data_IF_479515703319
#
_entry.id   IF_479515703319
#
_cell.length_a   1.000
_cell.length_b   1.000
_cell.length_c   1.000
_cell.angle_alpha   90.00
_cell.angle_beta   90.00
_cell.angle_gamma   90.00
#
_symmetry.space_group_name_H-M   'P 1'
#
loop_
_entity.id
_entity.type
_entity.pdbx_description
1 polymer ?
#
# COMPACT_ATOMS: atom_id res chain seq x y z
N UNK A 1 26.74 -9.36 16.79
CA UNK A 1 25.44 -9.39 16.95
C UNK A 1 25.26 -10.58 16.32
N UNK A 2 24.85 -11.73 17.21
CA UNK A 2 23.78 -12.57 17.13
C UNK A 2 22.58 -12.49 16.43
N UNK A 3 22.11 -12.63 15.04
CA UNK A 3 20.84 -12.32 14.95
C UNK A 3 19.54 -13.37 15.29
N UNK A 4 18.61 -12.93 15.73
CA UNK A 4 17.84 -13.76 16.46
C UNK A 4 16.77 -14.53 14.96
N UNK A 5 16.15 -15.24 14.64
CA UNK A 5 15.60 -16.18 13.77
C UNK A 5 14.36 -14.95 12.95
N UNK A 6 13.26 -14.16 13.96
CA UNK A 6 12.94 -12.86 12.89
C UNK A 6 13.66 -11.65 12.16
N UNK A 7 15.40 -11.54 12.63
CA UNK A 7 15.65 -10.43 11.79
C UNK A 7 16.75 -10.82 11.19
N UNK A 8 17.10 -12.68 11.29
CA UNK A 8 17.36 -13.23 9.95
C UNK A 8 16.25 -13.81 9.19
N UNK A 9 15.36 -13.60 9.02
CA UNK A 9 14.57 -14.08 7.70
C UNK A 9 13.92 -12.70 7.29
N UNK A 10 14.02 -11.76 7.99
CA UNK A 10 13.93 -10.52 7.26
C UNK A 10 15.33 -9.97 6.50
N UNK A 11 16.48 -10.06 7.10
CA UNK A 11 17.57 -10.14 6.11
C UNK A 11 18.14 -11.07 5.03
N UNK A 12 17.39 -12.59 5.02
CA UNK A 12 17.27 -13.24 3.80
C UNK A 12 16.20 -13.13 3.23
N UNK A 13 15.22 -12.82 3.23
CA UNK A 13 14.06 -11.98 2.20
C UNK A 13 14.70 -10.69 1.50
N UNK A 14 15.13 -9.72 2.83
CA UNK A 14 15.53 -8.76 1.49
C UNK A 14 17.25 -9.20 0.14
N UNK A 15 17.88 -10.41 0.92
CA UNK A 15 19.09 -10.59 0.04
C UNK A 15 18.31 -11.18 -0.92
N UNK A 16 16.99 -12.33 -1.13
CA UNK A 16 16.32 -13.32 -1.82
C UNK A 16 15.71 -11.96 -3.30
N UNK A 17 15.25 -10.87 -2.22
CA UNK A 17 14.59 -10.29 -2.96
C UNK A 17 15.46 -8.62 -4.01
N UNK A 18 16.52 -8.88 -3.25
CA UNK A 18 17.89 -8.06 -3.77
C UNK A 18 18.22 -8.88 -4.99
N UNK A 19 18.71 -10.09 -5.39
CA UNK A 19 19.13 -11.09 -6.22
C UNK A 19 17.75 -11.32 -7.40
N UNK A 20 16.85 -11.13 -6.51
CA UNK A 20 15.58 -11.34 -7.99
C UNK A 20 15.67 -10.11 -8.76
N UNK A 21 15.89 -8.99 -8.09
CA UNK A 21 15.84 -7.94 -8.82
C UNK A 21 16.96 -7.40 -9.93
N UNK A 22 18.19 -7.89 -9.49
CA UNK A 22 19.15 -8.10 -9.89
C UNK A 22 19.35 -8.60 -11.46
N UNK A 23 18.86 -9.64 -10.94
CA UNK A 23 18.35 -11.24 -11.62
C UNK A 23 17.34 -11.08 -13.02
N UNK A 24 16.41 -10.54 -12.66
CA UNK A 24 14.95 -10.02 -13.44
C UNK A 24 14.97 -9.70 -14.67
N UNK A 25 16.18 -9.31 -15.66
CA UNK A 25 16.44 -9.79 -16.74
C UNK A 25 17.06 -11.06 -17.26
N UNK A 26 17.48 -11.85 -16.70
CA UNK A 26 18.01 -13.42 -17.08
C UNK A 26 16.67 -14.36 -16.28
N UNK A 27 15.85 -14.08 -15.46
CA UNK A 27 14.97 -14.90 -14.54
C UNK A 27 13.55 -14.98 -15.62
N UNK A 28 13.18 -14.68 -16.52
CA UNK A 28 11.92 -14.60 -17.16
C UNK A 28 10.57 -14.49 -16.38
N UNK A 29 10.48 -13.77 -15.58
CA UNK A 29 9.68 -13.75 -14.42
C UNK A 29 8.42 -13.21 -15.47
N UNK A 30 7.68 -14.06 -14.85
CA UNK A 30 5.89 -13.50 -15.41
C UNK A 30 5.67 -12.01 -14.95
N UNK A 31 5.26 -11.21 -16.24
CA UNK A 31 4.73 -9.88 -15.98
C UNK A 31 4.45 -9.17 -14.67
N UNK A 32 3.42 -10.09 -14.52
CA UNK A 32 2.59 -9.62 -13.40
C UNK A 32 3.49 -9.78 -11.54
N UNK A 33 5.03 -11.01 -11.66
CA UNK A 33 5.68 -11.00 -10.48
C UNK A 33 6.63 -9.80 -10.79
N UNK A 34 7.03 -9.44 -12.15
CA UNK A 34 7.70 -8.58 -12.06
C UNK A 34 7.71 -7.23 -11.72
N UNK A 35 6.47 -6.96 -11.94
CA UNK A 35 5.98 -5.59 -11.32
C UNK A 35 6.07 -5.16 -9.90
N UNK A 36 5.26 -6.44 -8.85
CA UNK A 36 5.59 -6.46 -7.81
C UNK A 36 6.66 -6.20 -6.77
N UNK A 37 8.02 -6.94 -7.49
CA UNK A 37 8.81 -7.11 -6.99
C UNK A 37 10.08 -5.38 -6.93
N UNK A 38 10.04 -4.71 -7.34
CA UNK A 38 10.38 -3.34 -7.08
C UNK A 38 9.84 -2.86 -5.52
N UNK A 39 8.93 -2.79 -5.46
CA UNK A 39 7.34 -3.11 -4.24
C UNK A 39 7.72 -3.50 -2.81
N UNK A 40 7.75 -4.75 -3.14
CA UNK A 40 8.19 -5.54 -2.14
C UNK A 40 9.41 -5.46 -1.62
N UNK A 41 10.65 -5.35 -2.56
CA UNK A 41 11.70 -5.16 -2.05
C UNK A 41 12.26 -3.33 -1.37
N UNK A 42 11.27 -2.49 -1.81
CA UNK A 42 11.24 -1.17 -0.86
C UNK A 42 10.46 -1.26 0.37
N UNK A 43 9.47 -2.42 0.72
CA UNK A 43 9.06 -2.64 1.64
C UNK A 43 9.66 -3.62 2.54
N UNK A 44 10.60 -4.73 2.20
CA UNK A 44 11.43 -5.65 3.11
C UNK A 44 12.38 -4.54 3.51
N UNK A 45 13.21 -3.94 2.49
CA UNK A 45 14.08 -2.86 2.40
C UNK A 45 13.69 -1.78 3.93
N UNK A 46 12.16 -1.21 4.09
CA UNK A 46 11.92 -0.46 5.51
C UNK A 46 11.52 -1.63 6.50
N UNK A 47 10.91 -3.00 6.09
CA UNK A 47 10.97 -3.80 8.04
C UNK A 47 12.00 -3.95 8.02
N UNK A 48 13.29 -4.46 6.96
CA UNK A 48 14.96 -4.52 7.65
C UNK A 48 15.36 -3.63 8.58
N UNK A 49 15.24 -2.10 7.88
CA UNK A 49 15.63 -0.97 8.60
C UNK A 49 15.30 -0.55 9.63
N UNK A 50 13.62 -1.19 10.25
CA UNK A 50 12.74 -0.85 11.09
C UNK A 50 13.41 -1.35 12.36
N UNK A 51 13.68 -2.95 11.95
CA UNK A 51 14.33 -4.07 12.82
C UNK A 51 15.61 -3.85 13.11
N UNK A 52 16.65 -3.59 12.48
CA UNK A 52 18.03 -3.20 12.19
C UNK A 52 18.81 -2.12 12.82
N UNK A 53 18.10 -1.07 12.54
CA UNK A 53 18.43 0.19 12.31
C UNK A 53 17.75 1.11 13.29
N UNK A 54 16.61 1.66 12.28
CA UNK A 54 15.46 2.76 13.45
C UNK A 54 14.60 2.61 12.81
N UNK A 55 13.10 2.29 13.60
CA UNK A 55 12.04 2.77 12.65
C UNK A 55 11.96 4.37 12.07
N UNK A 56 12.37 5.61 12.36
CA UNK A 56 12.60 6.85 12.00
C UNK A 56 13.43 6.52 10.40
N UNK A 57 13.92 5.90 10.20
CA UNK A 57 14.53 5.82 8.70
C UNK A 57 13.83 4.88 7.84
N UNK A 58 13.49 3.75 8.44
CA UNK A 58 12.49 3.38 7.95
C UNK A 58 10.93 3.69 7.28
N UNK A 59 10.56 4.87 8.32
CA UNK A 59 9.27 5.75 7.77
C UNK A 59 9.69 6.36 6.74
N UNK A 60 11.69 6.96 6.63
CA UNK A 60 11.93 7.66 5.39
C UNK A 60 11.91 6.73 4.50
N UNK A 61 11.67 5.47 3.98
CA UNK A 61 11.93 4.66 2.90
C UNK A 61 10.47 4.47 2.86
N UNK A 62 9.14 4.27 3.55
CA UNK A 62 8.36 4.94 3.19
C UNK A 62 7.73 5.92 2.32
N UNK A 63 8.12 6.83 3.06
CA UNK A 63 7.69 8.31 2.68
C UNK A 63 8.03 8.89 1.56
N UNK A 64 9.42 8.05 1.24
CA UNK A 64 10.10 8.24 -0.50
C UNK A 64 8.68 7.10 -1.03
N UNK A 65 8.54 6.05 -0.84
CA UNK A 65 7.71 4.69 -1.64
C UNK A 65 6.37 5.79 -1.63
N UNK A 66 5.55 6.18 -0.92
CA UNK A 66 4.84 7.48 -1.01
C UNK A 66 4.59 8.67 -2.33
N UNK A 67 5.98 8.64 -2.15
CA UNK A 67 6.00 9.67 -2.96
C UNK A 67 6.19 9.74 -4.17
N UNK A 68 7.25 8.26 -4.82
CA UNK A 68 7.40 7.75 -5.90
C UNK A 68 6.01 7.60 -6.63
N UNK A 69 4.94 6.93 -5.79
CA UNK A 69 3.75 6.06 -6.50
C UNK A 69 2.83 6.93 -6.55
N UNK A 70 2.83 7.98 -5.62
CA UNK A 70 1.79 9.32 -5.73
C UNK A 70 2.16 10.29 -7.33
N UNK A 71 3.29 10.43 -7.14
CA UNK A 71 3.66 11.02 -8.65
C UNK A 71 3.19 10.23 -9.75
N UNK A 72 3.97 9.20 -9.39
CA UNK A 72 3.53 8.20 -11.28
C UNK A 72 1.56 8.21 -10.97
N UNK A 73 0.85 8.29 -10.04
CA UNK A 73 -0.34 8.18 -10.25
C UNK A 73 -0.71 9.80 -11.20
N UNK A 74 -0.36 10.93 -10.29
CA UNK A 74 -0.39 11.99 -10.86
C UNK A 74 -0.01 11.86 -12.55
N UNK A 75 0.90 11.64 -12.89
CA UNK A 75 1.74 11.27 -14.27
C UNK A 75 0.44 10.91 -14.93
N UNK A 76 -0.02 9.85 -14.63
CA UNK A 76 -1.10 9.17 -15.32
C UNK A 76 -2.25 9.48 -15.28
N UNK A 77 -3.18 10.14 -14.69
CA UNK A 77 -4.02 10.64 -14.33
C UNK A 77 -3.79 11.56 -15.15
N UNK A 78 -5.32 12.01 -15.71
CA UNK A 78 -5.40 13.31 -16.59
C UNK A 78 -5.67 14.59 -16.08
N UNK A 79 -4.95 14.97 -15.09
CA UNK A 79 -4.31 16.16 -14.19
C UNK A 79 -4.23 17.16 -15.40
N UNK A 80 -5.08 18.25 -14.72
CA UNK A 80 -4.39 19.55 -15.29
C UNK A 80 -3.59 20.57 -14.89
N UNK A 81 -3.12 21.77 -15.76
CA UNK A 81 -1.19 21.64 -15.90
C UNK A 81 -1.59 22.88 -14.78
N UNK A 82 -2.80 23.79 -14.75
CA UNK A 82 -3.19 24.74 -13.78
C UNK A 82 -3.49 24.43 -12.74
N UNK A 83 -3.43 22.72 -12.07
CA UNK A 83 -3.73 22.64 -11.09
C UNK A 83 -2.58 22.26 -9.70
N UNK A 84 -1.14 22.51 -10.57
CA UNK A 84 0.02 22.33 -9.99
C UNK A 84 0.31 22.67 -8.56
N UNK A 85 -0.28 23.43 -8.30
CA UNK A 85 -0.55 23.80 -6.93
C UNK A 85 -1.12 22.99 -5.50
N UNK A 86 -2.17 22.41 -6.02
CA UNK A 86 -2.78 21.23 -5.58
C UNK A 86 -1.98 20.10 -5.51
N UNK A 87 -1.10 19.45 -6.56
CA UNK A 87 -0.36 18.54 -6.38
C UNK A 87 0.59 18.85 -5.49
N UNK A 88 1.46 20.04 -5.36
CA UNK A 88 2.30 20.44 -4.83
C UNK A 88 1.97 20.36 -3.57
N UNK A 89 0.80 20.95 -2.82
CA UNK A 89 0.45 20.23 -1.59
C UNK A 89 -0.01 19.01 -0.85
N UNK A 90 -0.10 18.36 -1.98
CA UNK A 90 -0.29 16.47 -1.86
C UNK A 90 1.07 16.36 -1.73
N UNK A 91 2.29 16.19 -2.12
CA UNK A 91 3.78 16.04 -1.74
C UNK A 91 3.74 16.81 -0.72
N UNK A 92 3.54 18.11 -0.24
CA UNK A 92 4.18 18.57 1.23
C UNK A 92 3.46 17.53 2.29
N UNK A 93 2.38 16.92 1.95
CA UNK A 93 1.64 16.41 2.66
C UNK A 93 1.89 15.24 3.66
N UNK A 94 2.98 14.76 2.58
CA UNK A 94 3.82 13.72 3.14
C UNK A 94 4.87 13.40 3.94
N UNK A 95 5.43 14.36 4.04
CA UNK A 95 6.71 14.49 5.42
C UNK A 95 5.67 15.07 6.86
N UNK A 96 4.79 15.43 6.66
CA UNK A 96 4.38 15.71 8.03
C UNK A 96 3.71 14.56 8.26
N UNK A 97 2.75 13.52 7.01
CA UNK A 97 2.25 12.44 7.59
C UNK A 97 3.14 11.30 8.21
N UNK A 98 4.54 11.40 7.95
CA UNK A 98 5.62 10.12 8.25
C UNK A 98 5.99 10.91 9.58
N UNK A 99 6.35 11.88 9.71
CA UNK A 99 6.33 12.58 11.03
C UNK A 99 5.05 12.30 12.24
N UNK A 100 4.34 13.06 11.78
CA UNK A 100 3.22 12.56 12.90
C UNK A 100 3.37 10.70 13.15
N UNK A 101 3.72 9.67 12.25
CA UNK A 101 3.77 8.81 12.29
C UNK A 101 5.46 8.32 13.46
N UNK A 102 6.07 8.95 13.17
CA UNK A 102 7.58 8.87 14.31
C UNK A 102 7.58 9.71 15.51
N UNK A 103 6.56 9.88 15.41
CA UNK A 103 6.10 10.64 16.90
C UNK A 103 4.73 10.37 17.80
N UNK A 104 4.13 9.21 17.15
CA UNK A 104 2.90 8.59 17.76
C UNK A 104 2.02 9.21 17.93
N UNK A 105 2.27 10.16 16.94
CA UNK A 105 0.94 10.79 17.20
C UNK A 105 -0.38 10.73 16.49
N UNK A 106 -1.38 9.70 16.84
CA UNK A 106 -2.48 9.08 16.15
C UNK A 106 -3.26 9.55 15.86
N UNK A 107 -3.91 10.66 16.43
CA UNK A 107 -5.16 11.75 16.44
C UNK A 107 -4.43 12.57 15.47
N UNK A 108 -3.56 13.17 14.86
CA UNK A 108 -3.43 14.07 13.91
C UNK A 108 -3.23 13.54 13.00
N UNK A 109 -2.26 12.36 12.38
CA UNK A 109 -2.10 11.04 11.26
C UNK A 109 -3.43 10.94 11.10
N UNK A 110 -4.51 10.52 11.70
CA UNK A 110 -5.98 10.05 10.76
C UNK A 110 -6.51 10.92 10.81
N UNK A 111 -6.53 12.16 10.98
CA UNK A 111 -7.11 13.86 10.74
C UNK A 111 -6.27 14.30 9.62
N UNK A 112 -5.45 14.02 9.31
CA UNK A 112 -4.61 14.98 8.52
C UNK A 112 -4.87 14.99 6.80
N UNK A 113 -5.17 13.50 6.54
CA UNK A 113 -5.91 13.63 4.85
C UNK A 113 -7.41 13.98 5.15
N UNK A 114 -8.24 13.43 5.63
CA UNK A 114 -9.49 13.14 5.53
C UNK A 114 -9.96 14.42 5.68
N UNK A 115 -9.77 15.26 6.81
CA UNK A 115 -9.68 16.68 7.32
C UNK A 115 -8.98 17.86 6.56
N UNK A 116 -7.65 17.77 6.55
CA UNK A 116 -6.68 18.73 6.42
C UNK A 116 -6.64 18.77 5.43
N UNK A 117 -5.72 18.07 5.05
CA UNK A 117 -5.47 17.82 2.75
C UNK A 117 -6.93 18.47 2.50
N UNK A 118 -8.14 17.40 2.47
CA UNK A 118 -8.75 17.37 2.12
C UNK A 118 -9.29 18.76 1.68
N UNK A 119 -9.14 19.42 2.90
CA UNK A 119 -9.53 21.49 3.00
C UNK A 119 -8.70 22.49 1.90
N UNK A 120 -7.28 21.88 2.09
CA UNK A 120 -5.83 22.99 1.74
C UNK A 120 -6.12 22.55 0.02
N UNK A 121 -6.56 21.14 -0.67
CA UNK A 121 -6.56 21.02 -1.88
C UNK A 121 -7.02 21.74 -2.73
N UNK A 122 -8.48 21.77 -2.64
CA UNK A 122 -9.52 22.74 -3.34
C UNK A 122 -8.98 24.15 -3.10
N UNK A 123 -8.96 24.85 -1.84
CA UNK A 123 -8.62 25.91 -1.68
C UNK A 123 -6.91 25.98 -2.57
N UNK A 124 -6.10 25.70 -2.31
CA UNK A 124 -5.37 26.25 -3.07
C UNK A 124 -5.06 25.53 -4.69
N UNK A 125 -6.06 24.76 -5.34
CA UNK A 125 -6.57 24.68 -7.05
C UNK A 125 -7.18 25.77 -6.94
N UNK A 126 -8.43 26.75 -6.02
CA UNK A 126 -8.89 27.54 -6.71
C UNK A 126 -7.77 29.09 -6.61
N UNK A 127 -7.00 28.96 -6.02
CA UNK A 127 -6.19 29.75 -5.51
C UNK A 127 -5.15 29.76 -7.01
N UNK A 128 -4.83 29.19 -7.41
CA UNK A 128 -4.10 28.55 -8.50
C UNK A 128 -4.50 28.54 -9.64
N UNK A 129 -5.75 28.30 -10.26
CA UNK A 129 -6.61 28.57 -11.32
C UNK A 129 -7.62 29.67 -11.80
N UNK A 130 -8.01 30.01 -12.85
CA UNK A 130 -8.70 31.57 -12.79
C UNK A 130 -10.07 30.71 -13.99
N UNK A 131 -9.79 29.36 -14.23
CA UNK A 131 -10.66 29.07 -14.70
C UNK A 131 -11.79 27.40 -14.07
N UNK A 132 -12.73 27.68 -13.70
CA UNK A 132 -13.74 26.97 -12.87
C UNK A 132 -13.90 25.44 -13.32
N UNK A 133 -13.63 25.35 -14.42
CA UNK A 133 -14.80 24.16 -15.81
C UNK A 133 -13.73 23.19 -15.09
N UNK A 134 -14.15 22.23 -14.24
CA UNK A 134 -13.91 20.97 -14.53
C UNK A 134 -12.08 21.19 -13.39
N UNK A 135 -12.53 21.68 -12.22
CA UNK A 135 -11.74 21.20 -11.15
C UNK A 135 -12.01 20.80 -10.18
N UNK A 136 -13.51 20.33 -10.26
CA UNK A 136 -13.92 19.11 -9.08
C UNK A 136 -13.56 18.01 -9.32
N UNK A 137 -13.44 17.34 -10.78
CA UNK A 137 -12.48 16.08 -10.77
C UNK A 137 -10.98 15.89 -11.06
N UNK A 138 -10.45 17.50 -10.65
CA UNK A 138 -8.80 17.25 -10.25
C UNK A 138 -8.52 17.49 -8.91
N UNK A 139 -9.31 17.87 -8.09
CA UNK A 139 -9.52 17.87 -6.85
C UNK A 139 -9.80 16.59 -6.07
N UNK A 140 -10.85 15.86 -6.96
CA UNK A 140 -11.24 14.45 -6.76
C UNK A 140 -9.96 13.55 -6.42
N UNK A 141 -9.83 13.79 -7.89
CA UNK A 141 -8.49 12.71 -8.08
C UNK A 141 -7.36 12.75 -7.65
N UNK A 142 -7.01 14.30 -7.04
CA UNK A 142 -5.55 14.30 -6.10
C UNK A 142 -5.83 14.37 -4.57
N UNK A 143 -7.01 14.36 -4.27
CA UNK A 143 -7.40 13.90 -2.74
C UNK A 143 -7.64 12.36 -2.83
N UNK A 144 -8.41 11.62 -4.01
CA UNK A 144 -8.40 10.31 -3.82
C UNK A 144 -7.16 9.45 -4.32
N UNK A 145 -6.18 9.82 -5.10
CA UNK A 145 -4.37 9.72 -5.08
C UNK A 145 -4.20 10.23 -3.77
N UNK A 146 -4.10 10.73 -2.56
CA UNK A 146 -3.22 11.21 -1.58
C UNK A 146 -4.12 9.96 -0.32
N UNK A 147 -5.55 9.88 -0.69
CA UNK A 147 -5.86 9.25 0.30
C UNK A 147 -5.33 7.73 0.19
N UNK A 148 -5.54 6.97 -0.92
CA UNK A 148 -5.08 5.60 -1.53
C UNK A 148 -3.37 5.41 -1.26
N UNK A 149 -2.62 6.18 -1.93
CA UNK A 149 -1.47 6.05 -1.90
C UNK A 149 -0.32 7.03 -1.04
N UNK A 150 -0.81 7.90 0.34
CA UNK A 150 -0.28 7.93 1.09
C UNK A 150 -0.91 8.03 2.87
N UNK A 151 -2.12 8.10 2.84
CA UNK A 151 -2.52 8.03 4.10
C UNK A 151 -3.22 6.13 4.27
N UNK A 152 -3.74 5.34 3.33
CA UNK A 152 -3.70 4.18 3.54
C UNK A 152 -1.70 3.27 3.80
N UNK A 153 -1.29 3.68 2.91
CA UNK A 153 0.16 2.99 3.13
C UNK A 153 0.58 3.56 4.57
N UNK A 154 0.56 4.83 4.67
CA UNK A 154 0.70 5.25 6.52
C UNK A 154 0.56 4.63 7.35
N UNK A 155 -0.74 3.79 7.07
CA UNK A 155 -0.96 2.73 8.05
C UNK A 155 0.22 1.62 8.65
N UNK A 156 0.47 1.24 7.27
CA UNK A 156 1.71 0.48 7.09
C UNK A 156 2.82 0.74 8.46
N UNK A 157 2.44 2.03 7.83
CA UNK A 157 4.04 2.56 8.85
C UNK A 157 3.43 2.81 10.12
N UNK A 158 2.43 2.60 10.41
CA UNK A 158 2.01 2.41 11.99
C UNK A 158 1.98 1.33 12.55
N UNK A 159 1.77 0.28 11.31
CA UNK A 159 1.85 -1.16 11.85
C UNK A 159 3.07 -1.47 12.25
N UNK A 160 4.22 -0.95 11.25
CA UNK A 160 5.71 -1.02 11.39
C UNK A 160 6.43 -0.52 13.00
N UNK A 161 5.75 0.51 13.20
CA UNK A 161 6.20 1.56 14.29
C UNK A 161 5.75 0.33 16.09
N UNK A 162 4.84 -0.03 15.33
CA UNK A 162 4.25 -0.88 16.60
C UNK A 162 4.66 -2.45 16.59
N UNK A 163 4.98 -2.68 15.94
CA UNK A 163 5.46 -3.93 15.60
C UNK A 163 5.79 -4.46 13.79
N UNK A 164 7.26 -4.48 13.68
CA UNK A 164 7.33 -4.60 12.30
C UNK A 164 6.71 -6.32 11.91
N UNK A 165 6.19 -7.28 13.09
CA UNK A 165 5.87 -8.25 12.13
C UNK A 165 4.48 -7.98 11.70
N UNK A 166 3.56 -7.32 12.64
CA UNK A 166 2.57 -6.85 12.12
C UNK A 166 2.24 -6.23 10.90
N UNK A 167 3.42 -5.49 10.43
CA UNK A 167 3.18 -4.53 8.97
C UNK A 167 3.54 -5.81 8.09
N UNK A 168 4.70 -6.96 8.09
CA UNK A 168 4.92 -7.91 7.50
C UNK A 168 3.99 -8.84 7.35
N UNK A 169 3.37 -9.01 8.18
CA UNK A 169 1.90 -9.82 7.81
C UNK A 169 1.00 -9.78 7.32
N UNK A 170 0.38 -8.38 7.91
CA UNK A 170 -0.64 -7.92 6.41
C UNK A 170 -0.31 -7.42 5.17
N UNK A 171 1.25 -7.57 4.92
CA UNK A 171 1.49 -7.01 3.63
C UNK A 171 1.86 -8.22 3.03
N UNK A 172 2.74 -9.69 3.71
CA UNK A 172 2.83 -10.75 2.56
C UNK A 172 1.04 -11.38 2.53
N UNK A 173 0.51 -11.44 3.41
CA UNK A 173 -1.14 -11.58 3.71
C UNK A 173 -1.51 -11.40 2.31
N UNK A 174 -1.80 -10.18 2.12
CA UNK A 174 -1.70 -8.91 0.79
C UNK A 174 -1.76 -9.45 -0.66
N UNK A 175 -0.32 -9.65 -0.30
CA UNK A 175 0.71 -10.67 -1.72
C UNK A 175 0.30 -11.73 -2.14
N UNK A 176 -0.01 -12.39 -1.22
CA UNK A 176 -0.59 -13.99 -1.13
C UNK A 176 -1.88 -13.73 -1.95
N UNK A 177 -3.04 -13.22 -1.29
CA UNK A 177 -3.83 -13.29 -2.14
C UNK A 177 -4.06 -12.42 -3.52
N UNK A 178 -3.17 -11.51 -3.69
CA UNK A 178 -2.75 -10.84 -4.99
C UNK A 178 -2.16 -12.42 -6.29
N UNK A 179 -1.58 -12.70 -5.70
CA UNK A 179 -0.27 -14.34 -6.37
C UNK A 179 -1.53 -15.27 -6.44
N UNK A 180 -2.37 -15.56 -5.53
CA UNK A 180 -3.63 -16.79 -5.79
C UNK A 180 -4.52 -16.05 -6.85
N UNK A 181 -5.11 -15.09 -6.73
CA UNK A 181 -5.61 -14.48 -7.50
C UNK A 181 -5.43 -14.22 -9.11
N UNK A 182 -4.13 -14.11 -9.17
CA UNK A 182 -3.24 -14.32 -10.45
C UNK A 182 -2.75 -15.64 -10.98
N UNK A 183 -2.48 -16.68 -9.98
CA UNK A 183 -2.37 -18.06 -9.70
C UNK A 183 -3.77 -18.40 -10.72
N UNK A 184 -4.86 -18.68 -9.99
CA UNK A 184 -6.25 -18.77 -10.27
C UNK A 184 -6.87 -18.26 -11.62
N UNK A 185 -6.49 -17.26 -12.30
CA UNK A 185 -7.02 -16.33 -13.06
C UNK A 185 -8.54 -16.03 -12.83
N UNK A 186 -8.07 -15.55 -11.64
CA UNK A 186 -9.31 -14.84 -10.65
C UNK A 186 -10.02 -13.83 -11.49
N UNK A 187 -8.91 -12.73 -11.62
CA UNK A 187 -9.39 -11.54 -12.43
C UNK A 187 -9.97 -11.28 -13.92
N UNK A 188 -9.82 -12.29 -14.92
CA UNK A 188 -9.82 -12.68 -15.72
C UNK A 188 -11.26 -13.35 -16.30
N UNK A 189 -11.92 -14.15 -14.96
CA UNK A 189 -13.30 -14.77 -15.13
C UNK A 189 -14.30 -13.28 -14.92
N UNK A 190 -15.35 -13.81 -15.44
CA UNK A 190 -16.77 -12.76 -14.97
C UNK A 190 -16.80 -12.88 -13.57
N UNK A 191 -17.53 -10.90 -13.51
CA UNK A 191 -17.91 -11.20 -11.64
C UNK A 191 -18.46 -12.09 -10.60
N UNK A 192 -19.70 -12.92 -11.34
CA UNK A 192 -19.95 -14.04 -10.85
C UNK A 192 -19.12 -15.27 -10.19
N UNK A 193 -18.37 -15.34 -10.76
CA UNK A 193 -17.56 -16.44 -10.61
C UNK A 193 -16.11 -15.99 -10.37
N UNK A 194 -15.48 -14.89 -10.61
CA UNK A 194 -14.34 -13.91 -10.43
C UNK A 194 -13.99 -13.46 -9.11
N UNK A 195 -15.14 -12.73 -8.43
CA UNK A 195 -15.04 -12.28 -7.00
C UNK A 195 -15.02 -13.47 -5.99
N UNK A 196 -16.21 -14.56 -5.96
CA UNK A 196 -16.57 -15.38 -4.74
C UNK A 196 -14.87 -16.18 -5.06
N UNK A 197 -14.23 -16.26 -6.07
CA UNK A 197 -12.78 -17.26 -6.33
C UNK A 197 -11.61 -16.02 -5.56
N UNK A 198 -11.61 -14.94 -5.84
CA UNK A 198 -10.71 -13.74 -5.13
C UNK A 198 -11.00 -13.51 -3.25
N UNK A 199 -12.35 -13.76 -2.58
CA UNK A 199 -12.72 -14.17 -1.48
C UNK A 199 -11.71 -15.21 -1.25
N UNK A 200 -12.68 -16.26 -1.54
CA UNK A 200 -12.71 -17.82 -0.78
C UNK A 200 -11.49 -18.55 -0.83
N UNK A 201 -11.25 -18.23 -2.61
CA UNK A 201 -9.66 -18.85 -2.80
C UNK A 201 -8.04 -18.56 -1.67
N UNK A 202 -8.29 -17.44 -1.52
CA UNK A 202 -7.25 -16.79 -0.73
C UNK A 202 -7.08 -17.74 1.12
N UNK A 203 -8.39 -18.03 1.67
CA UNK A 203 -8.45 -18.27 3.06
C UNK A 203 -7.47 -19.54 3.74
N UNK A 204 -7.46 -20.43 2.88
CA UNK A 204 -6.71 -21.66 3.38
C UNK A 204 -5.28 -21.02 3.62
N UNK A 205 -4.73 -20.00 2.45
CA UNK A 205 -3.50 -20.13 2.42
C UNK A 205 -2.98 -18.65 3.48
N UNK A 206 -3.71 -17.75 3.54
CA UNK A 206 -3.82 -16.66 4.71
C UNK A 206 -4.25 -17.40 6.33
N UNK A 207 -4.68 -18.52 6.59
CA UNK A 207 -4.61 -19.36 7.75
C UNK A 207 -3.53 -19.77 7.70
N UNK A 208 -3.03 -20.70 7.21
CA UNK A 208 -1.72 -21.01 7.14
C UNK A 208 -0.53 -20.32 7.41
N UNK A 209 -0.83 -18.98 6.93
CA UNK A 209 0.48 -17.67 6.94
C UNK A 209 -0.21 -17.32 8.35
N UNK A 210 -1.64 -17.39 8.82
CA UNK A 210 -1.75 -16.38 10.12
C UNK A 210 -0.86 -17.85 11.32
N UNK A 211 -0.76 -19.10 10.91
CA UNK A 211 -0.26 -20.07 11.66
C UNK A 211 1.55 -19.88 11.72
N UNK A 212 1.84 -19.67 10.77
CA UNK A 212 3.04 -19.29 10.81
C UNK A 212 3.85 -18.48 11.74
N UNK A 213 2.99 -16.83 11.20
CA UNK A 213 3.73 -15.84 11.31
C UNK A 213 2.87 -15.21 12.95
N UNK A 214 2.01 -15.96 13.56
CA UNK A 214 1.33 -15.17 14.79
C UNK A 214 2.56 -15.28 15.60
N UNK A 215 3.72 -15.84 16.21
CA UNK A 215 4.51 -15.82 17.10
C UNK A 215 5.42 -14.48 16.78
N UNK A 216 5.37 -14.27 15.84
CA UNK A 216 6.15 -13.26 15.36
C UNK A 216 5.59 -11.80 15.40
N UNK A 217 3.92 -12.11 15.20
CA UNK A 217 3.61 -10.81 15.16
C UNK A 217 3.22 -10.12 16.19
N UNK A 218 3.29 -10.70 17.78
CA UNK A 218 2.68 -9.98 18.35
C UNK A 218 1.05 -9.95 19.09
N UNK A 219 0.19 -10.33 18.08
CA UNK A 219 -1.17 -10.60 17.70
C UNK A 219 -1.34 -11.81 17.99
N UNK A 220 -2.57 -11.82 18.89
CA UNK A 220 -3.16 -13.41 19.71
C UNK A 220 -3.90 -13.83 18.46
N UNK A 221 -3.60 -15.43 18.52
CA UNK A 221 -3.92 -15.88 17.32
C UNK A 221 -5.32 -15.93 17.16
N UNK A 222 -6.56 -15.46 17.38
CA UNK A 222 -7.79 -15.47 17.54
C UNK A 222 -7.99 -13.97 16.21
N UNK A 223 -7.23 -13.04 16.57
CA UNK A 223 -7.07 -11.97 15.69
C UNK A 223 -6.20 -12.23 14.33
N UNK A 224 -5.51 -12.85 14.83
CA UNK A 224 -4.70 -12.97 13.37
C UNK A 224 -5.36 -14.27 12.25
N UNK A 225 -6.80 -15.12 12.76
CA UNK A 225 -7.64 -15.86 12.34
C UNK A 225 -8.24 -14.86 11.63
N UNK A 226 -8.94 -14.06 12.38
CA UNK A 226 -9.90 -12.86 12.41
C UNK A 226 -9.27 -11.99 10.79
N UNK A 227 -8.00 -11.61 10.79
CA UNK A 227 -7.82 -10.84 9.64
C UNK A 227 -7.20 -11.78 8.37
N UNK A 228 -7.25 -13.20 9.35
CA UNK A 228 -6.44 -14.33 7.90
C UNK A 228 -7.94 -14.13 6.93
N UNK A 229 -9.04 -14.08 7.78
CA UNK A 229 -10.31 -13.93 6.67
C UNK A 229 -10.93 -12.69 5.82
N UNK A 230 -10.49 -11.78 6.89
CA UNK A 230 -10.78 -10.21 6.24
C UNK A 230 -9.68 -9.43 5.53
N UNK A 231 -8.87 -10.08 5.41
CA UNK A 231 -8.01 -9.48 4.49
C UNK A 231 -8.12 -9.94 2.80
N UNK A 232 -8.52 -11.33 3.02
CA UNK A 232 -8.64 -11.61 1.80
C UNK A 232 -10.26 -10.79 1.01
N UNK A 233 -11.26 -10.89 1.70
CA UNK A 233 -12.39 -9.73 1.51
C UNK A 233 -12.06 -7.92 1.10
N UNK A 234 -10.66 -7.70 1.85
CA UNK A 234 -10.29 -6.32 1.39
C UNK A 234 -9.76 -6.00 0.19
N UNK A 235 -8.67 -7.21 -0.04
CA UNK A 235 -8.08 -7.36 -1.38
C UNK A 235 -8.97 -7.23 -2.53
N UNK A 236 -10.15 -7.88 -2.67
CA UNK A 236 -11.12 -8.45 -3.66
C UNK A 236 -11.47 -6.50 -3.74
N UNK A 237 -12.12 -6.13 -2.66
CA UNK A 237 -13.12 -5.11 -2.45
C UNK A 237 -12.02 -4.22 -3.39
N UNK A 238 -10.34 -3.89 -2.69
CA UNK A 238 -9.55 -3.20 -3.01
C UNK A 238 -9.76 -3.17 -4.96
N UNK A 239 -9.37 -4.78 -5.25
CA UNK A 239 -9.04 -4.97 -6.54
C UNK A 239 -9.92 -4.50 -7.46
N UNK A 240 -11.33 -4.22 -7.28
CA UNK A 240 -12.55 -4.46 -8.17
C UNK A 240 -12.83 -2.59 -7.81
N UNK A 241 -12.65 -1.92 -6.69
CA UNK A 241 -12.60 -0.57 -6.67
C UNK A 241 -11.41 0.58 -7.47
N UNK A 242 -9.98 0.16 -7.32
CA UNK A 242 -9.28 0.67 -7.71
C UNK A 242 -9.43 0.67 -9.19
N UNK A 243 -9.57 -0.81 -9.69
CA UNK A 243 -9.16 -1.06 -11.24
C UNK A 243 -10.53 -0.38 -12.31
N UNK A 244 -12.06 0.23 -11.18
CA UNK A 244 -12.87 0.73 -12.31
C UNK A 244 -12.48 2.52 -11.98
N UNK A 245 -11.43 2.91 -11.26
CA UNK A 245 -11.56 4.40 -10.50
C UNK A 245 -10.50 4.59 -11.50
N UNK A 246 -9.41 3.74 -11.38
CA UNK A 246 -8.40 3.94 -12.90
C UNK A 246 -9.05 4.18 -14.40
N UNK A 247 -10.20 2.94 -14.25
CA UNK A 247 -10.42 2.82 -15.89
C UNK A 247 -11.09 4.41 -16.30
N UNK A 248 -12.09 5.20 -15.31
CA UNK A 248 -12.75 6.39 -15.01
C UNK A 248 -12.08 7.55 -15.48
N UNK A 249 -10.64 7.50 -14.62
CA UNK A 249 -9.12 8.23 -14.66
C UNK A 249 -8.43 8.41 -15.61
N UNK A 250 -9.29 7.53 -16.71
CA UNK A 250 -8.51 7.18 -18.04
C UNK A 250 -7.13 7.07 -18.44
N UNK A 251 -6.60 5.97 -17.09
CA UNK A 251 -5.25 5.24 -17.02
C UNK A 251 -5.30 3.91 -17.66
N UNK A 252 -4.97 4.61 -19.11
CA UNK A 252 -4.66 3.23 -20.07
C UNK A 252 -3.43 2.47 -19.89
N UNK A 253 -3.93 1.53 -19.60
CA UNK A 253 -2.56 0.36 -18.37
C UNK A 253 -1.66 0.13 -19.81
N UNK A 254 -2.58 0.07 -20.93
CA UNK A 254 -1.61 -0.55 -22.45
C UNK A 254 -0.59 -0.17 -22.54
N UNK A 255 -0.71 1.59 -22.62
CA UNK A 255 -0.14 2.21 -23.41
C UNK A 255 1.18 2.86 -22.52
N UNK A 256 1.08 2.31 -20.70
CA UNK A 256 2.33 2.44 -20.18
C UNK A 256 3.36 1.29 -20.56
N UNK A 257 4.64 2.20 -21.06
CA UNK A 257 5.79 1.49 -21.53
C UNK A 257 6.30 0.57 -20.54
N UNK A 258 7.24 -0.87 -20.81
CA UNK A 258 7.59 -1.28 -19.98
C UNK A 258 8.79 -0.88 -18.59
N UNK A 259 7.76 -0.13 -17.65
CA UNK A 259 8.50 0.14 -16.60
C UNK A 259 7.68 1.32 -16.00
N UNK A 260 6.77 2.25 -16.65
CA UNK A 260 6.11 2.93 -16.28
C UNK A 260 4.99 2.29 -15.11
N UNK A 261 4.23 2.48 -14.51
CA UNK A 261 3.22 2.02 -13.74
C UNK A 261 2.91 0.97 -12.77
N UNK A 262 4.16 0.95 -12.00
CA UNK A 262 4.64 -0.68 -11.75
C UNK A 262 3.98 -0.22 -10.26
N UNK A 263 4.21 1.27 -8.95
CA UNK A 263 3.56 0.76 -8.04
C UNK A 263 2.28 0.71 -7.50
N UNK A 264 1.45 1.83 -8.26
CA UNK A 264 0.38 1.75 -8.28
C UNK A 264 -0.58 0.36 -8.69
N UNK A 265 -0.20 -0.28 -9.37
CA UNK A 265 -0.52 -2.05 -9.25
C UNK A 265 -0.37 -2.94 -8.58
N UNK A 266 0.84 -2.78 -7.67
CA UNK A 266 1.25 -3.51 -6.41
C UNK A 266 0.70 -3.05 -5.20
N UNK A 267 0.45 -1.60 -5.27
CA UNK A 267 0.10 -1.25 -3.66
C UNK A 267 -2.20 -1.53 -3.41
N UNK A 268 -2.26 -1.25 -4.75
CA UNK A 268 -3.89 -1.45 -5.16
C UNK A 268 -4.58 -2.36 -3.87
N UNK A 269 -4.04 -3.60 -3.46
CA UNK A 269 -4.64 -4.23 -2.87
C UNK A 269 -4.36 -4.13 -1.28
N UNK A 270 -3.16 -3.48 -1.19
CA UNK A 270 -3.03 -2.82 -0.03
C UNK A 270 -3.37 -1.81 0.56
N UNK A 271 -4.03 -0.68 -0.64
CA UNK A 271 -4.54 0.93 -0.02
C UNK A 271 -5.94 0.69 0.82
N UNK A 272 -6.96 -0.65 0.32
CA UNK A 272 -8.01 -1.54 0.92
C UNK A 272 -7.58 -1.86 2.30
N UNK A 273 -6.46 -3.17 2.39
CA UNK A 273 -6.52 -4.06 3.60
C UNK A 273 -5.82 -3.04 4.42
N UNK A 274 -4.68 -2.29 4.05
CA UNK A 274 -3.62 -1.40 5.26
C UNK A 274 -4.51 -0.66 6.72
N UNK A 275 -5.36 0.00 6.37
CA UNK A 275 -6.10 1.05 7.26
C UNK A 275 -7.52 0.10 7.69
N UNK A 276 -8.02 -0.84 7.38
CA UNK A 276 -9.12 -1.43 8.03
C UNK A 276 -8.26 -2.85 8.84
N UNK A 277 -7.38 -3.20 8.76
CA UNK A 277 -6.08 -3.96 9.35
C UNK A 277 -5.60 -3.36 10.77
N UNK A 278 -5.11 -2.39 10.43
CA UNK A 278 -4.44 -1.11 11.05
C UNK A 278 -5.47 -0.92 12.30
N UNK A 279 -6.83 -0.76 11.87
CA UNK A 279 -7.92 -0.51 12.66
C UNK A 279 -8.47 -1.33 13.84
N UNK A 280 -8.61 -2.28 13.17
CA UNK A 280 -9.26 -3.76 13.79
C UNK A 280 -8.04 -4.24 14.76
N UNK A 281 -6.65 -3.97 14.33
CA UNK A 281 -5.89 -4.11 15.69
C UNK A 281 -6.07 -3.24 16.79
N UNK A 282 -5.72 -1.80 16.46
CA UNK A 282 -6.05 -0.91 17.22
C UNK A 282 -7.44 -0.81 18.17
N UNK A 283 -8.32 -1.50 17.61
CA UNK A 283 -9.33 -1.35 18.27
C UNK A 283 -9.69 -2.38 19.45
N UNK A 284 -9.12 -3.71 19.25
CA UNK A 284 -9.28 -5.11 19.65
C UNK A 284 -8.01 -5.21 20.43
N UNK A 285 -6.93 -4.36 20.64
CA UNK A 285 -5.18 -4.66 21.17
C UNK A 285 -5.32 -3.73 21.89
N UNK A 286 -4.84 -3.98 23.37
CA UNK A 286 -5.22 -3.26 24.04
C UNK A 286 -4.11 -2.28 24.44
N UNK A 287 -2.56 -2.56 23.51
CA UNK A 287 -1.41 -2.30 23.95
C UNK A 287 -0.87 -1.19 22.27
N UNK A 288 -1.93 -0.68 21.46
CA UNK A 288 -1.92 -0.01 20.85
C UNK A 288 -2.09 1.69 21.27
#
# INVERSE_FOLDING_TARGET
MVLDAPQATLLALLVLLSASLLLRGNLRLPFTVAIYLPYLWTLALAFTLAELVSPAIALGVLAILCFTTLREYFTLADLRIHDRWGMLIAYVTIPFMFYYISIDWYGMFIISVPVWAFLVVPFTITLGSRDPQGSVLSIGAIDLGLFLLVYCIGHIGYLMFYSVWMAVYVVVAVTLCDLLAYVLGSRDLPRRTGIPLQLIGPIPATIALALLMSPWTGIPFAHCIGLACLIPLLVAIGAHTVTHLEADLGIDRSQIPEGGGRGLNSIKSLTYAAPVAFHYLRFFLDDF
#
